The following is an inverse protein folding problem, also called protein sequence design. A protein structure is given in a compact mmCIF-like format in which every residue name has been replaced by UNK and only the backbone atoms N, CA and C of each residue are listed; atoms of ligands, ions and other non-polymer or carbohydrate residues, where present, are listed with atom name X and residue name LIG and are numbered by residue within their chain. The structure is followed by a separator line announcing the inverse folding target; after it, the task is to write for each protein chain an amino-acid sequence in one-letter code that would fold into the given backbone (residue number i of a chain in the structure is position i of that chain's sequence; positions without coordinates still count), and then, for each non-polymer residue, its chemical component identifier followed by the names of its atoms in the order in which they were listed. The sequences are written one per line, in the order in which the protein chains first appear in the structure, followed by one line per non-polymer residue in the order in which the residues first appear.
data_IF_701922056334
#
_entry.id   IF_701922056334
#
_cell.length_a   1.000
_cell.length_b   1.000
_cell.length_c   1.000
_cell.angle_alpha   90.00
_cell.angle_beta   90.00
_cell.angle_gamma   90.00
#
_symmetry.space_group_name_H-M   'P 1'
#
loop_
_entity.id
_entity.type
_entity.pdbx_description
1 polymer ?
#
# COMPACT_ATOMS: atom_id res chain seq x y z
N UNK A 1 -16.89 52.61 4.87
CA UNK A 1 -17.96 51.36 5.43
C UNK A 1 -19.18 52.20 5.68
N UNK A 2 -19.62 53.07 5.40
CA UNK A 2 -21.21 53.56 5.32
C UNK A 2 -21.83 53.07 4.34
N UNK A 3 -20.78 52.81 2.77
CA UNK A 3 -22.31 52.38 2.19
C UNK A 3 -22.30 50.60 2.42
N UNK A 4 -21.15 50.10 3.22
CA UNK A 4 -21.57 48.51 3.19
C UNK A 4 -22.82 48.84 4.65
N UNK A 5 -22.95 49.86 5.46
CA UNK A 5 -23.89 49.90 6.40
C UNK A 5 -25.24 50.02 5.27
N UNK A 6 -25.21 50.42 4.75
CA UNK A 6 -26.39 50.85 3.93
C UNK A 6 -26.92 49.75 3.05
N UNK A 7 -25.92 48.79 2.73
CA UNK A 7 -26.37 47.59 2.06
C UNK A 7 -26.87 46.51 2.97
N UNK A 8 -26.38 46.74 3.69
CA UNK A 8 -26.78 45.35 5.18
C UNK A 8 -28.18 46.17 5.90
N UNK A 9 -28.37 47.31 6.20
CA UNK A 9 -29.51 47.26 6.35
C UNK A 9 -30.81 47.38 5.08
N UNK A 10 -30.39 46.86 4.24
CA UNK A 10 -31.15 46.38 2.67
C UNK A 10 -31.68 45.04 2.55
N UNK A 11 -31.10 44.29 3.52
CA UNK A 11 -31.12 42.71 3.52
C UNK A 11 -32.56 42.25 3.97
N UNK A 12 -33.51 41.63 3.58
CA UNK A 12 -34.31 41.30 3.68
C UNK A 12 -34.39 39.63 3.84
N UNK A 13 -35.09 38.98 4.88
CA UNK A 13 -34.82 37.29 5.22
C UNK A 13 -34.80 36.63 4.51
N UNK A 14 -35.69 36.78 3.05
CA UNK A 14 -35.44 35.74 2.51
C UNK A 14 -34.21 36.17 1.19
N UNK A 15 -33.77 37.28 1.21
CA UNK A 15 -32.39 37.31 0.52
C UNK A 15 -31.12 36.82 1.35
N UNK A 16 -31.22 36.76 2.52
CA UNK A 16 -30.59 36.03 3.42
C UNK A 16 -30.35 34.50 3.22
N UNK A 17 -31.85 34.01 3.37
CA UNK A 17 -31.98 32.34 2.93
C UNK A 17 -31.17 31.94 1.62
N UNK A 18 -31.75 32.78 0.94
CA UNK A 18 -30.92 32.75 -0.67
C UNK A 18 -29.10 32.80 -0.57
N UNK A 19 -29.10 34.13 -0.19
CA UNK A 19 -27.31 33.89 -0.09
C UNK A 19 -26.94 32.71 0.87
N UNK A 20 -27.28 32.29 1.72
CA UNK A 20 -27.08 31.01 2.85
C UNK A 20 -26.88 29.89 1.88
N UNK A 21 -28.16 29.47 1.18
CA UNK A 21 -28.23 28.33 -0.10
C UNK A 21 -27.47 28.24 -0.63
N UNK A 22 -26.95 29.50 -1.72
CA UNK A 22 -25.73 29.89 -2.70
C UNK A 22 -24.62 29.48 -1.83
N UNK A 23 -24.04 29.85 -1.18
CA UNK A 23 -23.16 29.40 -0.06
C UNK A 23 -22.98 28.23 0.39
N UNK A 24 -24.04 27.92 0.98
CA UNK A 24 -23.76 25.75 0.81
C UNK A 24 -23.77 25.20 -0.57
N UNK A 25 -24.27 25.65 -1.12
CA UNK A 25 -24.01 25.41 -2.78
C UNK A 25 -22.53 24.95 -3.54
N UNK A 26 -22.16 26.20 -3.14
CA UNK A 26 -20.85 26.66 -3.44
C UNK A 26 -19.99 26.31 -2.89
N UNK A 27 -19.84 26.37 -1.59
CA UNK A 27 -18.61 25.93 -0.71
C UNK A 27 -18.19 24.76 -1.19
N UNK A 28 -18.90 23.31 -1.16
CA UNK A 28 -18.26 22.06 -1.18
C UNK A 28 -17.59 22.17 -2.98
N UNK A 29 -18.26 22.54 -3.52
CA UNK A 29 -17.73 23.01 -5.22
C UNK A 29 -16.60 23.46 -5.04
N UNK A 30 -16.29 24.86 -4.61
CA UNK A 30 -15.21 25.62 -4.41
C UNK A 30 -14.37 24.85 -3.57
N UNK A 31 -14.01 24.39 -2.79
CA UNK A 31 -12.76 23.41 -1.88
C UNK A 31 -12.47 22.00 -2.96
N UNK A 32 -13.77 21.34 -3.22
CA UNK A 32 -13.38 20.26 -4.39
C UNK A 32 -12.21 21.13 -5.46
N UNK A 33 -12.81 22.30 -6.61
CA UNK A 33 -11.96 22.49 -7.33
C UNK A 33 -10.38 22.78 -6.99
N UNK A 34 -10.46 23.62 -5.36
CA UNK A 34 -9.29 24.20 -5.09
C UNK A 34 -8.31 22.86 -4.87
N UNK A 35 -9.04 21.93 -4.10
CA UNK A 35 -8.38 20.71 -3.37
C UNK A 35 -7.72 19.82 -4.42
N UNK A 36 -8.81 19.48 -5.24
CA UNK A 36 -8.71 17.75 -6.56
C UNK A 36 -8.09 18.61 -7.77
N UNK A 37 -7.76 19.70 -7.91
CA UNK A 37 -7.00 19.54 -9.29
C UNK A 37 -5.78 19.53 -8.75
N UNK A 38 -5.18 19.73 -8.02
CA UNK A 38 -3.50 19.26 -7.86
C UNK A 38 -3.61 18.36 -6.32
N UNK A 39 -3.91 17.72 -5.92
CA UNK A 39 -4.37 16.75 -4.93
C UNK A 39 -2.94 16.00 -4.22
N UNK A 40 -2.48 15.85 -5.52
CA UNK A 40 -0.78 15.47 -5.23
C UNK A 40 -0.07 16.74 -5.08
N UNK A 41 0.65 17.47 -5.33
CA UNK A 41 1.25 18.39 -5.36
C UNK A 41 0.98 19.26 -3.76
N UNK A 42 -0.37 19.08 -3.21
CA UNK A 42 -1.08 19.93 -2.06
C UNK A 42 -0.76 19.31 -0.97
N UNK A 43 -1.12 17.93 -1.12
CA UNK A 43 -1.05 17.22 0.10
C UNK A 43 0.13 15.46 0.08
N UNK A 44 0.99 15.82 -1.03
CA UNK A 44 2.70 14.78 -1.27
C UNK A 44 3.35 15.35 0.02
N UNK A 45 3.59 14.69 1.24
CA UNK A 45 4.57 14.40 2.11
C UNK A 45 5.89 14.66 1.96
N UNK A 46 6.72 14.78 2.37
CA UNK A 46 7.88 14.78 2.09
C UNK A 46 8.53 13.86 2.61
N UNK A 47 8.87 12.61 1.58
CA UNK A 47 9.41 11.13 2.13
C UNK A 47 8.22 10.20 2.77
N UNK A 48 6.93 10.51 2.44
CA UNK A 48 6.26 9.84 2.68
C UNK A 48 5.96 8.19 2.06
N UNK A 49 6.90 8.35 0.47
CA UNK A 49 7.17 7.00 -0.15
C UNK A 49 8.64 6.87 -0.04
N UNK A 50 8.91 5.81 0.04
CA UNK A 50 10.19 5.11 0.37
C UNK A 50 10.95 5.41 -1.08
N UNK A 51 12.12 5.62 -1.07
CA UNK A 51 12.90 5.97 -2.32
C UNK A 51 13.09 4.97 -2.73
N UNK A 52 12.57 4.72 -4.41
CA UNK A 52 12.51 3.78 -5.51
C UNK A 52 13.51 3.26 -5.35
N UNK A 53 14.63 3.58 -5.45
CA UNK A 53 16.24 3.08 -5.37
C UNK A 53 16.43 2.18 -3.93
N UNK A 54 15.37 2.59 -3.05
CA UNK A 54 15.86 1.40 -1.44
C UNK A 54 14.37 -0.03 -1.74
N UNK A 55 13.69 0.18 -2.83
CA UNK A 55 12.55 -0.72 -2.67
C UNK A 55 13.65 -1.58 -3.36
N UNK A 56 12.84 -3.26 -3.23
CA UNK A 56 13.24 -4.46 -4.37
C UNK A 56 13.36 -4.28 -5.65
N UNK A 57 14.33 -4.08 -6.40
CA UNK A 57 14.37 -3.72 -8.02
C UNK A 57 14.53 -5.30 -8.68
N UNK A 58 13.43 -5.59 -9.56
CA UNK A 58 13.02 -6.69 -9.97
C UNK A 58 13.59 -6.29 -11.00
N UNK A 59 14.65 -7.49 -11.47
CA UNK A 59 15.66 -7.58 -12.83
C UNK A 59 14.97 -7.23 -14.18
N UNK A 60 15.21 -6.30 -14.89
CA UNK A 60 14.51 -5.95 -16.09
C UNK A 60 15.20 -6.65 -17.05
N UNK A 61 16.47 -7.08 -17.16
CA UNK A 61 17.10 -7.36 -17.97
C UNK A 61 17.12 -8.69 -18.11
N UNK A 62 16.85 -9.33 -19.36
CA UNK A 62 17.42 -10.94 -19.68
C UNK A 62 18.60 -11.65 -19.44
N UNK A 63 19.60 -11.06 -19.39
CA UNK A 63 20.80 -11.40 -18.85
C UNK A 63 20.58 -11.19 -17.01
N UNK A 64 20.12 -10.30 -16.32
CA UNK A 64 20.48 -10.03 -15.15
C UNK A 64 19.50 -10.92 -14.08
N UNK A 65 18.12 -11.39 -15.03
CA UNK A 65 17.33 -12.44 -14.85
C UNK A 65 17.98 -13.62 -14.46
N UNK A 66 18.86 -14.18 -15.80
CA UNK A 66 19.41 -15.34 -15.74
C UNK A 66 20.45 -15.67 -14.36
N UNK A 67 21.26 -14.58 -13.96
CA UNK A 67 21.96 -14.28 -12.85
C UNK A 67 20.88 -14.78 -11.91
N UNK A 68 20.45 -14.17 -10.97
CA UNK A 68 19.43 -14.38 -10.13
C UNK A 68 19.02 -15.34 -10.08
N UNK A 69 17.94 -15.98 -11.17
CA UNK A 69 17.57 -17.38 -11.23
C UNK A 69 18.70 -18.43 -10.64
N UNK A 70 19.71 -18.30 -11.35
CA UNK A 70 20.73 -19.04 -10.97
C UNK A 70 21.58 -19.28 -9.57
N UNK A 71 21.50 -17.69 -8.76
CA UNK A 71 21.64 -17.70 -7.84
C UNK A 71 20.67 -18.26 -6.68
N UNK A 72 19.14 -18.34 -7.13
CA UNK A 72 18.08 -18.69 -6.48
C UNK A 72 18.28 -20.61 -6.09
N UNK A 73 18.78 -21.01 -7.28
CA UNK A 73 19.04 -22.24 -7.59
C UNK A 73 19.78 -22.64 -6.82
N UNK A 74 20.89 -21.97 -6.78
CA UNK A 74 22.56 -22.78 -6.22
C UNK A 74 21.83 -22.25 -3.87
N UNK A 75 21.18 -21.33 -3.81
CA UNK A 75 20.87 -20.98 -2.58
C UNK A 75 19.75 -22.35 -2.46
N UNK A 76 19.05 -22.48 -2.82
CA UNK A 76 17.71 -23.62 -2.64
C UNK A 76 18.80 -25.24 -2.50
N UNK A 77 19.74 -25.38 -3.45
CA UNK A 77 20.73 -26.42 -3.12
C UNK A 77 21.75 -26.58 -2.06
N UNK A 78 21.83 -25.32 -1.78
CA UNK A 78 22.83 -25.13 -0.07
C UNK A 78 21.88 -25.26 0.74
N UNK A 79 20.52 -24.90 1.01
CA UNK A 79 19.52 -25.16 1.78
C UNK A 79 19.24 -26.47 1.54
N UNK A 80 19.12 -27.16 0.99
CA UNK A 80 18.83 -28.72 1.02
C UNK A 80 19.78 -29.17 1.71
N UNK A 81 20.62 -29.19 1.06
CA UNK A 81 22.16 -29.89 1.67
C UNK A 81 22.00 -29.51 3.28
N UNK A 82 22.19 -28.54 3.80
CA UNK A 82 22.15 -27.94 5.05
C UNK A 82 21.00 -28.90 5.77
N UNK A 83 20.05 -29.02 5.55
CA UNK A 83 18.86 -29.65 5.87
C UNK A 83 19.14 -31.03 6.15
N UNK A 84 19.55 -31.55 4.86
CA UNK A 84 19.68 -33.10 5.16
C UNK A 84 20.68 -33.26 5.94
N UNK A 85 21.77 -32.84 6.09
CA UNK A 85 23.06 -32.86 6.89
C UNK A 85 21.98 -32.84 8.74
N UNK A 86 21.42 -31.88 8.45
CA UNK A 86 20.25 -31.94 9.94
C UNK A 86 20.08 -32.76 10.46
N UNK A 87 19.39 -33.57 9.56
CA UNK A 87 18.24 -34.38 9.40
C UNK A 87 18.61 -35.40 10.12
N UNK A 88 20.49 -35.72 9.25
CA UNK A 88 21.08 -36.85 9.61
C UNK A 88 21.65 -37.14 10.57
N UNK A 89 21.99 -35.62 11.44
CA UNK A 89 22.20 -35.09 12.83
C UNK A 89 21.53 -35.81 14.02
N UNK A 90 19.91 -35.76 13.67
CA UNK A 90 19.10 -35.79 14.12
C UNK A 90 18.33 -37.01 14.44
N UNK A 91 18.94 -37.70 13.34
CA UNK A 91 18.90 -39.21 13.23
C UNK A 91 17.60 -39.49 12.56
N UNK A 92 16.61 -38.55 11.57
CA UNK A 92 15.45 -38.63 11.21
C UNK A 92 15.88 -39.24 9.66
N UNK A 93 14.72 -40.84 9.76
CA UNK A 93 14.57 -41.08 8.73
C UNK A 93 13.71 -40.89 7.63
N UNK A 94 13.44 -41.59 6.36
CA UNK A 94 12.46 -41.29 5.56
C UNK A 94 10.91 -42.00 6.05
N UNK A 95 11.62 -43.02 7.30
CA UNK A 95 10.38 -43.41 7.51
C UNK A 95 9.59 -42.92 8.60
N UNK A 96 10.13 -41.82 9.25
CA UNK A 96 10.02 -41.08 10.36
C UNK A 96 9.00 -40.50 9.91
N UNK A 97 8.99 -39.57 8.49
CA UNK A 97 8.64 -38.31 8.42
C UNK A 97 7.33 -39.20 7.63
N UNK A 98 7.56 -40.29 7.12
CA UNK A 98 5.87 -40.93 5.99
C UNK A 98 5.22 -41.16 7.34
N UNK A 99 5.67 -41.77 8.45
CA UNK A 99 4.61 -42.35 9.83
C UNK A 99 3.65 -40.65 10.42
N UNK A 100 5.25 -39.69 10.08
CA UNK A 100 4.11 -38.42 10.80
C UNK A 100 2.94 -37.92 10.04
N UNK A 101 3.27 -38.19 8.59
CA UNK A 101 1.88 -37.89 7.61
C UNK A 101 0.81 -38.74 7.24
N UNK A 102 1.22 -40.03 7.76
CA UNK A 102 0.36 -40.77 7.89
C UNK A 102 -0.89 -40.24 9.15
N UNK A 103 0.07 -39.95 10.11
CA UNK A 103 -0.74 -39.78 11.38
C UNK A 103 -1.21 -38.41 11.19
N UNK A 104 -1.14 -37.40 11.07
CA UNK A 104 -1.92 -35.92 10.57
C UNK A 104 -2.79 -36.12 9.56
N UNK A 105 -2.80 -37.06 8.54
CA UNK A 105 -3.74 -37.19 7.65
C UNK A 105 -5.29 -37.97 8.28
N UNK A 106 -5.01 -38.94 9.62
CA UNK A 106 -6.04 -39.78 10.06
C UNK A 106 -6.61 -38.70 10.79
N UNK A 107 -5.43 -37.86 11.72
CA UNK A 107 -6.38 -37.43 12.66
C UNK A 107 -7.13 -35.98 12.00
N UNK A 108 -7.14 -35.41 10.64
CA UNK A 108 -8.24 -34.71 9.90
C UNK A 108 -8.95 -35.13 9.01
N UNK A 109 -9.09 -36.82 9.04
CA UNK A 109 -10.37 -37.16 8.36
C UNK A 109 -11.34 -37.56 9.56
#
# INVERSE_FOLDING_TARGET
MAILKRLLYKLNRTRLETAKFGFYLLSPILVMYYVGLNTDEKFNLPGFWPDPSTLNQIPKEPHEIQAEIARIKRARLEKRKRLEERARELGITEEDVENENENENEATA
#
